data_IF_860607254908
#
_entry.id   IF_860607254908
#
_cell.length_a   1.000
_cell.length_b   1.000
_cell.length_c   1.000
_cell.angle_alpha   90.00
_cell.angle_beta   90.00
_cell.angle_gamma   90.00
#
_symmetry.space_group_name_H-M   'P 1'
#
loop_
_entity.id
_entity.type
_entity.pdbx_description
1 polymer ?
#
# COMPACT_ATOMS: atom_id res chain seq x y z
N UNK A 1 15.95 -5.68 18.60
CA UNK A 1 15.10 -5.64 19.77
C UNK A 1 15.88 -5.71 20.93
N UNK A 2 17.10 -6.36 20.68
CA UNK A 2 17.94 -6.26 21.97
C UNK A 2 18.51 -5.05 22.38
N UNK A 3 19.01 -4.23 21.67
CA UNK A 3 19.60 -2.77 22.09
C UNK A 3 18.63 -1.93 22.45
N UNK A 4 17.28 -1.79 22.37
CA UNK A 4 15.98 -1.11 23.20
C UNK A 4 15.63 -1.36 24.07
N UNK A 5 15.12 -2.72 24.56
CA UNK A 5 15.66 -3.31 25.88
C UNK A 5 16.37 -3.45 26.45
N UNK A 6 17.88 -3.16 26.29
CA UNK A 6 19.08 -3.10 27.42
C UNK A 6 18.69 -1.24 27.21
N UNK A 7 18.65 -0.70 26.67
CA UNK A 7 18.74 1.11 27.04
C UNK A 7 17.57 1.10 27.70
N UNK A 8 16.35 0.30 27.81
CA UNK A 8 14.71 0.60 28.15
C UNK A 8 14.43 2.04 27.92
N UNK A 9 14.61 2.07 26.19
CA UNK A 9 13.83 3.05 25.48
C UNK A 9 12.09 2.76 25.18
N UNK A 10 12.10 1.43 24.80
CA UNK A 10 10.94 1.26 24.19
C UNK A 10 10.83 -0.31 24.63
N UNK A 11 9.18 -0.28 24.91
CA UNK A 11 8.71 -1.45 24.26
C UNK A 11 7.95 -2.28 23.60
N UNK A 12 7.63 -3.15 22.65
CA UNK A 12 6.70 -2.91 21.57
C UNK A 12 5.77 -4.15 21.81
N UNK A 13 4.83 -3.83 21.33
CA UNK A 13 2.94 -5.08 21.73
C UNK A 13 2.16 -5.02 20.59
N UNK A 14 1.51 -6.29 21.14
CA UNK A 14 0.09 -6.42 20.19
C UNK A 14 -0.76 -5.20 20.83
N UNK A 15 -1.46 -4.40 20.43
CA UNK A 15 -2.58 -3.88 20.71
C UNK A 15 -3.84 -4.28 21.30
N UNK A 16 -4.04 -5.31 20.08
CA UNK A 16 -5.39 -6.32 20.40
C UNK A 16 -4.93 -7.52 21.25
N UNK A 17 -3.88 -7.72 21.81
CA UNK A 17 -3.01 -8.83 22.60
C UNK A 17 -1.95 -8.42 23.45
N UNK A 18 -1.75 -7.49 24.24
CA UNK A 18 -0.27 -7.02 24.64
C UNK A 18 0.32 -8.36 25.16
N UNK A 19 -0.11 -9.30 25.87
CA UNK A 19 0.70 -10.70 25.83
C UNK A 19 0.80 -11.62 24.84
N UNK A 20 0.91 -11.22 23.53
CA UNK A 20 1.25 -11.85 22.40
C UNK A 20 2.63 -12.22 22.13
N UNK A 21 3.10 -12.62 21.70
CA UNK A 21 4.93 -12.25 21.08
C UNK A 21 4.63 -11.71 20.14
N UNK A 22 5.38 -10.74 19.62
CA UNK A 22 5.63 -10.22 18.51
C UNK A 22 5.98 -11.23 17.34
N UNK A 23 6.93 -12.07 17.45
CA UNK A 23 6.99 -13.28 16.57
C UNK A 23 5.68 -13.80 16.16
N UNK A 24 4.85 -14.14 16.70
CA UNK A 24 3.32 -14.85 16.41
C UNK A 24 2.75 -13.76 15.35
N UNK A 25 2.57 -12.65 15.91
CA UNK A 25 2.06 -11.38 15.26
C UNK A 25 2.87 -11.19 13.45
N UNK A 26 4.00 -11.33 14.04
CA UNK A 26 4.55 -10.99 12.56
C UNK A 26 5.08 -12.53 11.63
N UNK A 27 4.89 -13.27 12.12
CA UNK A 27 4.72 -14.78 11.35
C UNK A 27 3.24 -14.63 10.78
N UNK A 28 2.46 -14.74 11.54
CA UNK A 28 0.73 -14.10 11.00
C UNK A 28 1.26 -13.46 9.74
N UNK A 29 1.45 -12.41 9.72
CA UNK A 29 1.59 -10.88 9.09
C UNK A 29 2.47 -11.38 7.76
N UNK A 30 3.48 -12.04 8.05
CA UNK A 30 4.14 -12.35 6.83
C UNK A 30 3.25 -13.55 6.08
N UNK A 31 2.91 -14.72 6.48
CA UNK A 31 2.23 -15.83 5.95
C UNK A 31 0.98 -16.00 5.73
N UNK A 32 0.16 -14.29 5.91
CA UNK A 32 -1.60 -13.95 5.57
C UNK A 32 -0.70 -12.73 4.15
N UNK A 33 -1.57 -13.73 2.84
CA UNK A 33 -1.46 -12.53 2.07
C UNK A 33 -2.75 -11.53 1.72
N UNK A 34 -3.41 -11.38 2.71
CA UNK A 34 -4.39 -10.64 2.48
C UNK A 34 -4.36 -9.60 3.78
N UNK A 35 -3.47 -9.98 4.49
CA UNK A 35 -3.20 -9.08 5.74
C UNK A 35 -1.73 -7.64 5.03
N UNK A 36 -2.93 -6.63 4.85
CA UNK A 36 -1.99 -5.52 4.51
C UNK A 36 -1.56 -4.95 5.42
N UNK A 37 -2.28 -4.49 6.48
CA UNK A 37 -1.79 -3.35 7.69
C UNK A 37 -1.76 -4.75 9.22
N UNK A 38 -0.16 -4.10 10.00
CA UNK A 38 0.13 -4.76 10.71
C UNK A 38 0.19 -3.76 12.33
N UNK A 39 -0.43 -3.11 12.57
CA UNK A 39 -0.31 -2.25 14.24
C UNK A 39 0.33 -2.69 15.29
N UNK A 40 1.26 -2.07 15.59
CA UNK A 40 1.80 -2.55 16.45
C UNK A 40 2.09 -1.56 17.79
N UNK A 41 1.98 -1.65 19.17
CA UNK A 41 1.71 -0.44 19.84
C UNK A 41 3.74 -0.55 20.39
N UNK A 42 3.60 0.96 20.91
CA UNK A 42 5.25 1.32 21.42
C UNK A 42 4.71 1.98 23.13
N UNK A 43 4.90 1.27 24.07
CA UNK A 43 5.29 1.76 24.93
C UNK A 43 6.70 2.27 25.16
N UNK A 44 6.65 3.80 25.93
CA UNK A 44 8.09 4.47 26.26
C UNK A 44 8.43 4.51 27.71
N UNK A 45 7.64 3.87 28.53
CA UNK A 45 7.35 4.16 29.95
C UNK A 45 7.72 2.58 30.48
N UNK A 46 8.75 2.59 31.58
CA UNK A 46 9.09 1.16 32.25
C UNK A 46 8.53 1.50 33.65
N UNK A 47 7.59 2.75 33.90
CA UNK A 47 6.88 2.99 35.42
C UNK A 47 5.73 2.58 35.11
N UNK A 48 5.07 2.48 36.62
CA UNK A 48 3.63 1.48 36.75
C UNK A 48 2.57 2.63 36.41
N UNK A 49 2.86 4.28 35.99
CA UNK A 49 1.91 4.64 35.90
C UNK A 49 1.22 4.47 34.31
N UNK A 50 -0.11 4.40 34.51
CA UNK A 50 -1.22 3.20 33.44
C UNK A 50 -1.50 4.57 32.70
N UNK A 51 -1.05 5.97 32.89
CA UNK A 51 -1.21 7.36 31.92
C UNK A 51 -0.04 7.54 31.30
N UNK A 52 0.66 6.55 31.05
CA UNK A 52 2.03 6.80 30.12
C UNK A 52 1.54 7.30 28.24
N UNK A 53 2.37 8.54 27.77
CA UNK A 53 2.09 8.42 26.04
C UNK A 53 2.64 6.98 25.56
N UNK A 54 1.77 6.58 24.87
CA UNK A 54 2.29 5.82 24.18
C UNK A 54 2.81 6.22 22.61
N UNK A 55 2.87 4.84 21.73
CA UNK A 55 3.03 5.41 20.28
C UNK A 55 2.45 4.16 19.94
N UNK A 56 2.06 4.42 18.74
CA UNK A 56 1.82 3.64 17.49
C UNK A 56 2.69 3.25 16.20
N UNK A 57 3.00 2.00 15.63
CA UNK A 57 3.77 1.82 14.49
C UNK A 57 2.77 1.21 13.56
N UNK A 58 2.82 1.29 12.21
CA UNK A 58 2.00 1.06 11.28
C UNK A 58 2.72 0.76 10.07
N UNK A 59 2.57 -0.82 9.93
CA UNK A 59 3.47 -1.71 8.41
C UNK A 59 2.38 -1.84 7.63
N UNK A 60 2.93 -1.43 6.83
CA UNK A 60 2.09 -1.55 5.42
C UNK A 60 2.53 -2.16 4.60
N UNK A 61 2.34 -3.28 4.23
CA UNK A 61 2.50 -4.33 2.99
C UNK A 61 1.99 -3.78 1.75
N UNK A 62 3.10 -3.36 0.61
CA UNK A 62 3.06 -2.75 -0.70
C UNK A 62 3.61 -4.37 -1.19
N UNK A 63 2.12 -5.56 -1.63
CA UNK A 63 2.12 -6.16 -2.08
C UNK A 63 0.44 -6.40 -2.90
N UNK A 64 0.72 -6.82 -4.18
CA UNK A 64 -0.80 -6.52 -4.78
C UNK A 64 -1.80 -8.18 -3.52
N UNK A 65 -2.72 -8.23 -2.81
CA UNK A 65 -3.25 -9.22 -2.37
C UNK A 65 -3.63 -10.02 -3.52
N UNK A 66 -4.05 -11.24 -3.42
CA UNK A 66 -4.73 -11.99 -4.47
C UNK A 66 -6.30 -11.70 -4.47
N UNK A 67 -6.98 -10.64 -3.60
CA UNK A 67 -8.07 -10.19 -3.57
C UNK A 67 -8.40 -8.53 -4.57
N UNK A 68 -7.31 -8.19 -4.71
CA UNK A 68 -7.11 -6.77 -5.24
C UNK A 68 -6.78 -7.22 -6.82
N UNK A 69 -6.60 -8.72 -7.48
CA UNK A 69 -6.04 -9.16 -8.50
C UNK A 69 -6.96 -8.53 -10.18
N UNK A 70 -7.03 -7.71 -10.96
CA UNK A 70 -7.50 -7.68 -11.73
C UNK A 70 -7.53 -7.01 -13.19
N UNK A 71 -8.03 -6.68 -14.03
CA UNK A 71 -7.43 -5.42 -14.83
C UNK A 71 -6.65 -4.26 -14.64
N UNK A 72 -5.56 -4.00 -15.36
CA UNK A 72 -4.70 -2.76 -15.26
C UNK A 72 -6.00 -1.83 -15.25
N UNK A 73 -6.33 -0.85 -14.70
CA UNK A 73 -6.73 0.64 -14.63
C UNK A 73 -6.38 1.66 -15.54
N UNK A 74 -6.89 2.58 -16.45
CA UNK A 74 -6.09 4.10 -17.55
C UNK A 74 -5.26 4.29 -16.75
N UNK A 75 -4.19 5.36 -17.26
CA UNK A 75 -3.28 6.11 -16.17
C UNK A 75 -4.23 6.85 -15.80
N UNK A 76 -3.44 7.27 -14.10
CA UNK A 76 -4.18 8.16 -13.37
C UNK A 76 -3.92 9.27 -13.44
N UNK A 77 -5.21 10.22 -13.83
CA UNK A 77 -6.05 11.47 -13.65
C UNK A 77 -5.30 12.57 -12.57
N UNK A 78 -5.47 13.50 -12.91
CA UNK A 78 -5.50 15.02 -11.78
C UNK A 78 -6.12 14.41 -10.88
N UNK A 79 -7.84 14.56 -11.36
CA UNK A 79 -9.26 14.62 -10.51
C UNK A 79 -8.94 13.35 -9.42
N UNK A 80 -8.29 12.17 -10.25
CA UNK A 80 -8.35 11.10 -9.02
C UNK A 80 -7.09 11.40 -7.76
N UNK A 81 -6.38 12.70 -8.71
CA UNK A 81 -5.35 12.58 -7.26
C UNK A 81 -5.48 13.80 -6.88
N UNK A 82 -6.52 15.18 -6.91
CA UNK A 82 -7.01 15.67 -6.01
C UNK A 82 -7.75 15.34 -5.11
N UNK A 83 -8.33 14.37 -5.00
CA UNK A 83 -9.31 13.79 -4.07
C UNK A 83 -10.84 14.30 -4.70
N UNK A 84 -11.17 14.46 -6.02
CA UNK A 84 -11.99 15.14 -6.58
C UNK A 84 -13.03 13.75 -6.92
N UNK A 85 -12.90 12.94 -7.50
CA UNK A 85 -12.96 11.41 -7.63
C UNK A 85 -13.48 11.16 -6.77
N UNK A 86 -15.15 11.15 -6.69
CA UNK A 86 -16.29 10.15 -6.36
C UNK A 86 -15.56 8.94 -7.13
N UNK A 87 -16.20 7.74 -6.31
CA UNK A 87 -16.10 6.08 -6.90
C UNK A 87 -17.08 5.70 -8.61
N UNK A 88 -17.17 7.40 -9.19
CA UNK A 88 -18.14 7.11 -10.07
C UNK A 88 -17.16 6.56 -11.28
N UNK A 89 -17.85 5.23 -10.89
CA UNK A 89 -17.27 4.32 -12.46
C UNK A 89 -18.41 4.91 -13.88
N UNK A 90 -18.91 6.53 -14.03
CA UNK A 90 -19.68 6.97 -14.92
C UNK A 90 -18.56 8.06 -15.59
N UNK A 91 -17.09 7.72 -15.97
CA UNK A 91 -16.86 8.38 -16.70
C UNK A 91 -16.67 8.24 -18.56
N UNK A 92 -17.62 7.32 -18.93
CA UNK A 92 -17.48 6.47 -20.02
C UNK A 92 -17.99 7.21 -21.53
N UNK A 93 -18.21 8.35 -21.17
CA UNK A 93 -19.20 8.86 -22.03
C UNK A 93 -19.04 10.40 -22.60
N UNK A 94 -17.91 11.05 -22.20
CA UNK A 94 -17.03 12.29 -22.91
C UNK A 94 -15.61 12.58 -22.83
N UNK A 95 -14.82 11.48 -23.66
CA UNK A 95 -14.15 11.63 -24.34
C UNK A 95 -14.42 11.17 -25.78
N UNK A 96 -14.28 12.35 -26.44
CA UNK A 96 -14.11 12.61 -28.37
C UNK A 96 -13.31 11.58 -29.06
N UNK A 97 -14.10 10.82 -29.89
CA UNK A 97 -13.52 9.70 -30.77
C UNK A 97 -12.31 10.19 -31.44
N UNK A 98 -11.09 10.85 -31.20
CA UNK A 98 -9.75 10.78 -31.88
C UNK A 98 -8.48 10.45 -31.03
N UNK A 99 -8.61 9.65 -30.33
CA UNK A 99 -7.23 9.18 -29.59
C UNK A 99 -7.63 7.89 -29.59
N UNK A 100 -7.80 6.87 -30.47
CA UNK A 100 -8.36 5.67 -31.06
C UNK A 100 -6.96 4.47 -30.57
N UNK A 101 -6.20 4.56 -29.80
CA UNK A 101 -5.16 3.64 -29.78
C UNK A 101 -4.86 3.42 -28.45
N UNK A 102 -5.66 3.68 -27.11
CA UNK A 102 -6.10 3.40 -25.84
C UNK A 102 -6.56 1.93 -25.03
N UNK A 103 -7.52 1.42 -26.48
CA UNK A 103 -7.85 -0.27 -26.51
C UNK A 103 -7.16 -1.32 -26.51
N UNK A 104 -5.50 -0.86 -27.38
CA UNK A 104 -4.73 -2.33 -27.54
C UNK A 104 -4.29 -2.54 -26.21
N UNK A 105 -4.57 -2.19 -24.95
CA UNK A 105 -3.78 -2.56 -23.13
C UNK A 105 -5.08 -3.28 -22.83
N UNK A 106 -6.32 -3.36 -23.21
CA UNK A 106 -7.87 -3.24 -22.40
C UNK A 106 -7.70 -4.92 -21.56
N UNK A 107 -6.56 -5.23 -22.23
CA UNK A 107 -6.54 -6.67 -21.54
C UNK A 107 -5.23 -7.58 -20.73
N UNK A 108 -4.47 -6.71 -20.05
CA UNK A 108 -3.41 -6.23 -19.51
C UNK A 108 -3.83 -6.44 -17.29
N UNK A 109 -3.31 -7.79 -17.31
CA UNK A 109 -4.11 -7.48 -15.87
C UNK A 109 -2.25 -6.90 -14.92
N UNK A 110 -3.16 -6.75 -13.60
CA UNK A 110 -2.23 -5.89 -12.54
C UNK A 110 -1.32 -6.95 -12.28
N UNK A 111 -1.38 -8.55 -12.56
CA UNK A 111 0.16 -9.55 -12.24
C UNK A 111 0.64 -9.90 -13.23
N UNK A 112 0.37 -8.84 -14.27
CA UNK A 112 1.00 -9.21 -15.46
C UNK A 112 2.06 -7.99 -15.87
N UNK A 113 1.95 -7.09 -14.67
CA UNK A 113 2.51 -5.84 -15.28
C UNK A 113 4.37 -5.57 -15.07
N UNK A 114 4.84 -5.82 -16.02
CA UNK A 114 6.45 -5.47 -15.99
C UNK A 114 7.09 -4.30 -15.48
N UNK A 115 8.42 -4.49 -14.66
CA UNK A 115 8.53 -2.96 -14.09
C UNK A 115 10.09 -2.51 -14.57
N UNK A 116 10.21 -2.81 -16.23
CA UNK A 116 11.42 -2.18 -16.93
C UNK A 116 10.71 -1.90 -18.30
N UNK A 117 10.35 -0.81 -18.27
CA UNK A 117 10.18 -0.37 -19.64
C UNK A 117 10.42 0.90 -19.29
N UNK A 118 10.01 2.05 -20.66
CA UNK A 118 9.82 3.51 -20.72
C UNK A 118 8.06 4.29 -20.95
N UNK A 119 7.66 3.11 -21.81
CA UNK A 119 6.10 3.42 -22.20
C UNK A 119 5.27 2.01 -22.09
N UNK A 120 4.03 2.38 -22.02
CA UNK A 120 3.01 1.23 -21.64
C UNK A 120 3.21 0.28 -23.23
N UNK A 121 3.66 0.78 -24.37
CA UNK A 121 4.38 0.12 -25.20
C UNK A 121 5.16 -1.21 -25.38
N UNK A 122 6.14 -1.11 -24.06
CA UNK A 122 7.06 -2.04 -23.42
C UNK A 122 5.88 -3.63 -22.91
N UNK A 123 5.14 -3.19 -22.57
CA UNK A 123 4.38 -4.76 -22.49
C UNK A 123 3.32 -5.31 -23.35
N UNK A 124 3.43 -4.87 -24.51
CA UNK A 124 2.74 -5.35 -25.65
C UNK A 124 4.53 -6.02 -26.84
N UNK A 125 5.24 -5.18 -26.85
CA UNK A 125 6.25 -5.56 -27.67
C UNK A 125 7.18 -6.33 -27.02
N UNK A 126 7.04 -7.60 -25.95
CA UNK A 126 7.55 -8.31 -25.20
C UNK A 126 9.09 -7.78 -24.57
N UNK A 127 9.05 -6.30 -24.34
CA UNK A 127 10.26 -5.67 -23.65
C UNK A 127 10.18 -5.79 -22.25
N UNK A 128 9.06 -6.16 -21.56
CA UNK A 128 8.83 -5.69 -20.07
C UNK A 128 7.57 -7.38 -19.70
N UNK A 129 8.20 -8.59 -20.43
CA UNK A 129 6.87 -9.16 -19.92
C UNK A 129 7.59 -10.22 -18.86
N UNK A 130 6.31 -10.56 -17.23
CA UNK A 130 6.41 -11.14 -16.36
C UNK A 130 5.59 -10.60 -14.84
N UNK A 131 5.43 -11.56 -13.83
CA UNK A 131 4.54 -10.99 -12.88
C UNK A 131 5.72 -10.63 -12.25
N UNK A 132 5.68 -9.25 -12.09
CA UNK A 132 6.78 -8.50 -11.29
C UNK A 132 5.96 -7.63 -10.35
N UNK A 133 5.56 -6.86 -10.86
CA UNK A 133 4.12 -6.07 -9.90
C UNK A 133 3.83 -6.45 -8.60
N UNK A 134 3.59 -6.05 -7.38
CA UNK A 134 4.10 -4.56 -7.41
C UNK A 134 5.84 -4.52 -7.10
N UNK A 135 6.41 -5.92 -7.26
CA UNK A 135 8.10 -5.98 -7.08
C UNK A 135 8.44 -5.34 -7.99
N UNK A 136 9.42 -4.42 -7.71
CA UNK A 136 11.05 -4.00 -8.91
C UNK A 136 11.51 -4.93 -10.01
N UNK A 137 12.07 -4.68 -10.84
CA UNK A 137 12.97 -5.36 -11.43
C UNK A 137 14.59 -5.61 -10.82
N UNK A 138 15.49 -6.64 -11.24
CA UNK A 138 16.35 -5.76 -10.81
C UNK A 138 17.09 -4.65 -10.70
N UNK A 139 16.64 -3.46 -11.35
CA UNK A 139 16.56 -1.92 -11.66
C UNK A 139 15.57 -1.17 -10.51
N UNK A 140 14.80 -2.37 -9.55
CA UNK A 140 14.03 -1.80 -8.45
C UNK A 140 13.35 -0.72 -9.29
N UNK A 141 13.03 0.33 -8.86
CA UNK A 141 11.86 1.48 -8.88
C UNK A 141 12.80 2.29 -10.12
N UNK A 142 13.55 1.99 -10.65
CA UNK A 142 14.14 2.94 -11.98
C UNK A 142 13.35 3.67 -13.19
N UNK A 143 12.53 2.58 -13.57
CA UNK A 143 12.20 2.45 -14.93
C UNK A 143 10.89 2.05 -15.06
N UNK A 144 9.51 2.73 -14.31
CA UNK A 144 8.51 2.35 -14.04
C UNK A 144 7.81 3.21 -15.61
N UNK A 145 6.90 1.93 -16.56
CA UNK A 145 5.91 2.26 -16.90
C UNK A 145 5.01 3.35 -16.63
N UNK A 146 4.00 4.23 -17.16
CA UNK A 146 2.82 5.07 -17.08
C UNK A 146 1.86 3.94 -16.04
N UNK A 147 1.30 2.99 -16.64
CA UNK A 147 0.96 1.88 -15.86
C UNK A 147 0.46 1.09 -14.79
N UNK A 148 2.00 1.31 -14.88
CA UNK A 148 2.56 0.30 -13.57
C UNK A 148 2.96 1.29 -12.74
N UNK A 149 3.28 2.58 -12.79
CA UNK A 149 3.36 3.84 -11.70
C UNK A 149 2.13 4.12 -11.48
N UNK A 150 1.09 4.01 -12.40
CA UNK A 150 -0.40 4.47 -11.95
C UNK A 150 -0.95 3.17 -10.77
N UNK A 151 -1.05 2.03 -11.06
CA UNK A 151 -1.32 0.98 -10.57
C UNK A 151 -0.37 0.63 -9.17
N UNK A 152 0.88 1.04 -8.94
CA UNK A 152 1.80 1.28 -8.03
C UNK A 152 0.88 2.10 -6.75
N UNK A 153 0.41 3.81 -7.27
CA UNK A 153 -0.49 4.86 -6.29
C UNK A 153 -1.18 4.14 -6.15
N UNK A 154 -2.09 3.77 -6.97
CA UNK A 154 -3.44 3.08 -6.39
C UNK A 154 -3.69 1.85 -5.66
N UNK A 155 -2.29 0.90 -5.64
CA UNK A 155 -2.11 -0.30 -4.79
C UNK A 155 -1.97 0.29 -3.48
N UNK A 156 -0.70 1.63 -3.26
CA UNK A 156 -0.60 2.16 -2.04
C UNK A 156 -1.22 3.29 -1.40
N UNK A 157 -2.22 3.49 -2.12
CA UNK A 157 -3.14 4.01 -1.58
C UNK A 157 -4.71 3.30 -0.78
N UNK A 158 -5.00 1.85 -1.38
CA UNK A 158 -5.80 1.23 -1.54
C UNK A 158 -5.10 0.37 0.14
N UNK A 159 -3.47 -0.01 -0.07
CA UNK A 159 -3.45 -0.83 1.11
C UNK A 159 -3.03 0.02 2.92
N UNK A 160 -2.62 1.56 2.12
CA UNK A 160 -2.43 2.33 3.71
C UNK A 160 -4.18 3.13 4.02
N UNK A 161 -5.15 2.64 3.37
CA UNK A 161 -6.21 3.36 3.85
C UNK A 161 -6.83 3.19 5.50
N UNK A 162 -6.41 1.85 5.64
CA UNK A 162 -6.91 1.32 6.94
C UNK A 162 -6.02 1.86 8.13
N UNK A 163 -4.80 1.98 7.94
CA UNK A 163 -3.33 2.46 8.56
C UNK A 163 -3.62 4.20 8.68
N UNK A 164 -3.71 4.58 8.10
CA UNK A 164 -4.47 5.84 7.55
C UNK A 164 -5.59 6.36 8.21
N UNK A 165 -6.60 5.85 8.63
CA UNK A 165 -7.79 5.96 8.95
C UNK A 165 -7.56 6.12 10.83
N UNK A 166 -6.94 4.42 11.03
CA UNK A 166 -6.44 4.44 12.32
C UNK A 166 -5.44 5.72 13.05
N UNK A 167 -5.04 6.06 12.38
CA UNK A 167 -3.85 7.22 12.50
C UNK A 167 -4.61 8.48 13.11
N UNK A 168 -5.63 8.84 11.65
CA UNK A 168 -6.31 10.04 12.20
C UNK A 168 -7.55 9.98 13.18
N UNK A 169 -8.35 8.65 13.88
CA UNK A 169 -8.96 8.67 14.84
C UNK A 169 -8.27 8.30 15.68
N UNK A 170 -7.35 8.08 16.46
CA UNK A 170 -6.17 8.33 17.55
C UNK A 170 -6.04 10.02 17.70
N UNK A 171 -5.52 10.52 16.74
CA UNK A 171 -5.11 11.85 16.68
C UNK A 171 -6.63 12.46 16.92
N UNK A 172 -7.42 12.74 16.17
CA UNK A 172 -9.03 12.88 17.11
C UNK A 172 -9.36 12.53 18.52
N UNK A 173 -9.15 11.75 18.63
CA UNK A 173 -9.54 11.41 20.01
C UNK A 173 -8.27 11.61 21.52
N UNK A 174 -6.92 11.96 21.01
CA UNK A 174 -6.10 12.69 22.12
C UNK A 174 -6.78 14.45 21.79
N UNK A 175 -7.20 14.51 20.88
CA UNK A 175 -7.03 16.29 21.07
C UNK A 175 -7.47 17.00 22.34
N UNK A 176 -7.22 18.07 23.03
CA UNK A 176 -7.39 18.73 23.79
C UNK A 176 -9.12 19.38 24.07
N UNK A 177 -9.94 18.98 24.30
CA UNK A 177 -11.23 19.29 24.10
C UNK A 177 -11.22 20.91 24.73
#
# INVERSE_FOLDING_TARGET
MEVSVQLKVASFFDPADPRQSLEVLFERFKSDPEMLTLHVGISYCFSDDSDAPGGDLFIVKNRLPPSMKGNVRPRVHHMEVAGGGNDSADMSDSMSDEDDDEDTFVDLRTDELGSFGCCDCCHVNGLNCGPKFPHGSFAGYLYLTPRWASSLMRLGYAVSREATHLVRSKAAASAPT
#
